data_IF_548937942304
#
_entry.id   IF_548937942304
#
_cell.length_a   1.000
_cell.length_b   1.000
_cell.length_c   1.000
_cell.angle_alpha   90.00
_cell.angle_beta   90.00
_cell.angle_gamma   90.00
#
_symmetry.space_group_name_H-M   'P 1'
#
loop_
_entity.id
_entity.type
_entity.pdbx_description
1 polymer ?
#
# COMPACT_ATOMS: atom_id res chain seq x y z
N UNK A 1 17.89 21.49 0.75
CA UNK A 1 17.06 20.35 1.42
C UNK A 1 18.76 19.37 2.04
N UNK A 2 19.02 19.14 3.29
CA UNK A 2 19.81 18.67 3.93
C UNK A 2 19.65 17.55 3.21
N UNK A 3 21.19 16.80 2.98
CA UNK A 3 21.26 15.39 2.40
C UNK A 3 22.75 15.15 3.48
N UNK A 4 22.74 13.42 3.35
CA UNK A 4 23.72 13.11 3.95
C UNK A 4 25.18 12.93 3.44
N UNK A 5 26.09 13.03 4.46
CA UNK A 5 27.63 13.29 4.42
C UNK A 5 28.47 12.04 3.09
N UNK A 6 27.63 10.96 3.31
CA UNK A 6 28.38 9.36 2.92
C UNK A 6 27.89 9.09 1.42
N UNK A 7 29.15 8.48 0.70
CA UNK A 7 28.44 8.19 -0.62
C UNK A 7 28.18 6.51 -0.53
N UNK A 8 28.81 5.82 0.05
CA UNK A 8 28.77 3.94 0.46
C UNK A 8 28.41 4.27 1.66
N UNK A 9 26.93 3.35 2.07
CA UNK A 9 25.95 3.31 3.17
C UNK A 9 26.92 3.15 4.59
N UNK A 10 28.01 2.26 3.90
CA UNK A 10 28.60 1.29 5.32
C UNK A 10 29.81 2.86 5.78
N UNK A 11 29.83 4.20 5.02
CA UNK A 11 30.67 5.45 5.69
C UNK A 11 29.66 6.09 6.64
N UNK A 12 28.03 5.64 6.50
CA UNK A 12 27.29 6.77 6.90
C UNK A 12 27.72 6.74 8.48
N UNK A 13 27.57 8.37 9.30
CA UNK A 13 27.59 8.74 10.91
C UNK A 13 25.66 8.15 11.16
N UNK A 14 26.07 7.98 12.60
CA UNK A 14 24.62 8.32 13.59
C UNK A 14 23.87 9.40 12.50
N UNK A 15 24.40 10.42 12.59
CA UNK A 15 23.30 11.77 12.86
C UNK A 15 22.68 11.88 11.08
N UNK A 16 23.77 11.37 10.04
CA UNK A 16 23.06 10.62 8.64
C UNK A 16 21.86 10.05 9.00
N UNK A 17 21.70 8.89 9.70
CA UNK A 17 20.99 7.95 9.48
C UNK A 17 19.68 8.33 11.01
N UNK A 18 20.33 9.28 11.88
CA UNK A 18 19.19 10.01 12.13
C UNK A 18 18.57 11.28 11.46
N UNK A 19 19.26 12.41 10.18
CA UNK A 19 18.28 12.39 9.50
C UNK A 19 17.49 12.07 8.49
N UNK A 20 17.85 10.84 8.09
CA UNK A 20 17.10 9.96 6.95
C UNK A 20 16.08 9.06 8.09
N UNK A 21 15.80 8.96 8.99
CA UNK A 21 14.85 8.29 9.70
C UNK A 21 13.13 9.82 10.35
N UNK A 22 14.61 10.69 10.04
CA UNK A 22 13.74 11.64 10.60
C UNK A 22 12.85 11.96 9.21
N UNK A 23 13.13 12.47 8.31
CA UNK A 23 12.63 12.32 7.08
C UNK A 23 11.79 11.60 6.31
N UNK A 24 11.89 10.03 6.77
CA UNK A 24 11.69 8.82 6.45
C UNK A 24 10.07 9.41 7.32
N UNK A 25 10.15 9.18 8.44
CA UNK A 25 9.18 8.92 9.28
C UNK A 25 8.29 10.19 9.23
N UNK A 26 8.19 11.45 8.63
CA UNK A 26 7.79 12.60 8.58
C UNK A 26 7.05 12.38 6.87
N UNK A 27 7.09 11.79 5.99
CA UNK A 27 6.98 11.31 4.73
C UNK A 27 6.27 10.37 5.05
N UNK A 28 6.35 9.31 5.55
CA UNK A 28 5.43 8.52 6.00
C UNK A 28 4.24 8.27 6.54
N UNK A 29 4.24 9.48 7.18
CA UNK A 29 3.42 9.97 8.09
C UNK A 29 2.04 10.64 7.39
N UNK A 30 2.84 11.35 6.39
CA UNK A 30 2.34 12.61 5.24
C UNK A 30 1.30 11.54 4.42
N UNK A 31 2.04 10.90 3.77
CA UNK A 31 1.80 10.15 2.31
C UNK A 31 1.54 8.70 2.43
N UNK A 32 1.51 7.95 3.50
CA UNK A 32 0.53 6.39 3.57
C UNK A 32 -0.46 6.18 2.78
N UNK A 33 -1.36 6.70 2.80
CA UNK A 33 -2.71 6.62 2.29
C UNK A 33 -2.45 7.20 1.43
N UNK A 34 -1.79 7.99 0.56
CA UNK A 34 -1.80 8.06 -0.93
C UNK A 34 -1.07 7.02 -1.82
N UNK A 35 -0.57 6.71 -0.84
CA UNK A 35 0.34 5.42 -1.41
C UNK A 35 -0.22 4.33 -1.64
N UNK A 36 -1.14 3.78 -0.69
CA UNK A 36 -2.25 2.93 -0.50
C UNK A 36 -2.85 2.83 -1.84
N UNK A 37 -3.42 4.25 -2.19
CA UNK A 37 -5.02 4.28 -2.89
C UNK A 37 -3.97 4.46 -4.24
N UNK A 38 -3.14 4.86 -4.70
CA UNK A 38 -2.16 4.61 -5.65
C UNK A 38 -1.84 3.12 -6.10
N UNK A 39 -1.43 2.22 -4.79
CA UNK A 39 -1.11 0.87 -5.51
C UNK A 39 -2.79 0.54 -5.67
N UNK A 40 -3.62 0.61 -5.35
CA UNK A 40 -4.87 0.20 -5.85
C UNK A 40 -5.27 0.74 -7.23
N UNK A 41 -5.22 1.76 -7.34
CA UNK A 41 -5.35 2.26 -8.82
C UNK A 41 -4.81 1.61 -9.98
N UNK A 42 -3.17 1.68 -9.41
CA UNK A 42 -2.35 0.71 -10.08
C UNK A 42 -3.02 -0.59 -10.60
N UNK A 43 -3.82 -1.74 -10.14
CA UNK A 43 -4.33 -2.41 -10.29
C UNK A 43 -5.61 -2.48 -11.82
N UNK A 44 -5.84 -1.36 -11.66
CA UNK A 44 -6.90 -0.97 -13.34
C UNK A 44 -5.88 -1.67 -14.38
N UNK A 45 -6.79 -2.09 -15.27
CA UNK A 45 -5.24 -3.13 -16.51
C UNK A 45 -6.51 -3.73 -17.08
N UNK A 46 -6.10 -5.56 -17.24
CA UNK A 46 -6.54 -6.27 -18.14
C UNK A 46 -7.72 -6.93 -17.17
N UNK A 47 -8.60 -7.29 -17.63
CA UNK A 47 -9.64 -8.28 -16.98
C UNK A 47 -9.24 -9.72 -16.99
N UNK A 48 -8.14 -10.57 -17.92
CA UNK A 48 -7.79 -11.61 -16.83
C UNK A 48 -8.83 -12.47 -17.77
N UNK A 49 -9.63 -12.32 -18.37
CA UNK A 49 -10.84 -13.18 -18.37
C UNK A 49 -12.34 -12.99 -17.78
N UNK A 50 -12.33 -12.11 -16.91
CA UNK A 50 -13.42 -11.87 -16.11
C UNK A 50 -14.14 -10.82 -16.52
N UNK A 51 -15.38 -10.20 -16.14
CA UNK A 51 -15.80 -8.72 -16.73
C UNK A 51 -15.18 -7.57 -16.02
N UNK A 52 -14.56 -7.77 -15.88
CA UNK A 52 -13.83 -6.45 -15.13
C UNK A 52 -12.20 -6.58 -14.02
N UNK A 53 -12.03 -5.72 -13.92
CA UNK A 53 -10.30 -5.43 -13.78
C UNK A 53 -9.87 -5.54 -12.05
N UNK A 54 -8.88 -5.94 -11.71
CA UNK A 54 -8.81 -6.01 -10.24
C UNK A 54 -9.03 -4.95 -9.65
N UNK A 55 -8.66 -3.72 -9.95
CA UNK A 55 -9.43 -2.30 -9.29
C UNK A 55 -10.83 -2.39 -9.39
N UNK A 56 -11.77 -2.69 -10.14
CA UNK A 56 -13.29 -2.43 -9.92
C UNK A 56 -13.68 -3.66 -9.63
N UNK A 57 -12.97 -4.94 -9.58
CA UNK A 57 -13.44 -5.93 -8.73
C UNK A 57 -13.23 -5.13 -6.96
N UNK A 58 -12.04 -4.66 -6.53
CA UNK A 58 -11.56 -4.14 -5.12
C UNK A 58 -12.72 -3.54 -5.31
N UNK A 59 -13.15 -2.17 -5.43
CA UNK A 59 -13.99 -1.30 -5.20
C UNK A 59 -15.95 -2.02 -5.02
N UNK A 60 -16.24 -2.88 -6.14
CA UNK A 60 -17.28 -3.79 -5.87
C UNK A 60 -17.08 -4.47 -4.67
N UNK A 61 -16.65 -5.13 -3.84
CA UNK A 61 -16.13 -5.75 -3.21
C UNK A 61 -16.30 -4.85 -1.63
N UNK A 62 -15.74 -3.95 -1.59
CA UNK A 62 -15.73 -2.94 -0.58
C UNK A 62 -16.77 -1.92 -0.50
N UNK A 63 -17.64 -2.43 -2.11
CA UNK A 63 -19.13 -1.15 -1.92
C UNK A 63 -20.26 -2.20 -1.29
N UNK A 64 -20.06 -3.21 -1.95
CA UNK A 64 -21.22 -4.65 -1.44
C UNK A 64 -20.85 -4.61 0.41
N UNK A 65 -19.75 -4.57 1.14
CA UNK A 65 -19.54 -4.53 2.35
C UNK A 65 -20.03 -3.14 2.88
N UNK A 66 -19.67 -2.05 2.19
CA UNK A 66 -20.29 -0.58 2.80
C UNK A 66 -22.05 -0.75 2.95
N UNK A 67 -22.60 -1.39 1.54
CA UNK A 67 -23.99 -1.28 1.77
C UNK A 67 -25.34 -2.24 2.35
N UNK A 68 -24.21 -3.19 2.90
CA UNK A 68 -24.26 -4.03 3.99
C UNK A 68 -24.01 -3.28 5.37
N UNK A 69 -23.52 -2.60 5.24
CA UNK A 69 -23.67 -2.09 7.14
C UNK A 69 -22.11 -2.50 7.75
N UNK A 70 -21.61 -2.95 7.10
CA UNK A 70 -20.29 -3.75 7.86
C UNK A 70 -19.01 -2.47 8.09
N UNK A 71 -18.32 -2.80 9.28
CA UNK A 71 -17.70 -1.81 10.04
C UNK A 71 -16.47 -1.09 8.80
N UNK A 72 -16.13 0.03 9.50
CA UNK A 72 -15.16 0.34 8.00
C UNK A 72 -13.96 -0.45 8.31
N UNK A 73 -13.44 -1.21 9.22
CA UNK A 73 -12.35 -2.41 8.72
C UNK A 73 -12.86 -3.25 8.24
N UNK A 74 -13.58 -3.83 7.78
CA UNK A 74 -14.23 -5.02 6.82
C UNK A 74 -14.54 -4.42 5.32
N UNK A 75 -14.70 -3.07 5.55
CA UNK A 75 -14.90 -2.08 4.37
C UNK A 75 -13.67 -1.94 3.42
N UNK A 76 -12.36 -1.84 4.48
CA UNK A 76 -10.99 -0.83 4.09
C UNK A 76 -10.75 -2.91 3.78
N UNK A 77 -10.42 -3.70 4.13
CA UNK A 77 -10.15 -4.58 4.16
C UNK A 77 -10.31 -5.39 2.63
N UNK A 78 -11.83 -5.23 2.52
CA UNK A 78 -12.40 -5.61 1.19
C UNK A 78 -11.83 -4.90 0.15
N UNK A 79 -11.61 -3.39 0.37
CA UNK A 79 -11.02 -2.68 -0.42
C UNK A 79 -9.65 -2.64 -1.07
N UNK A 80 -8.88 -3.97 0.06
CA UNK A 80 -7.62 -3.82 -0.46
C UNK A 80 -6.79 -5.39 -0.03
N UNK A 81 -7.87 -6.51 0.01
CA UNK A 81 -7.40 -7.91 -0.13
C UNK A 81 -6.70 -8.14 -1.18
N UNK A 82 -6.58 -7.39 -2.55
CA UNK A 82 -6.11 -8.06 -3.55
C UNK A 82 -4.68 -7.18 -4.06
N UNK A 83 -4.39 -6.24 -3.00
CA UNK A 83 -3.41 -5.26 -3.27
C UNK A 83 -1.93 -5.61 -3.70
N UNK A 84 -1.98 -7.20 -3.04
CA UNK A 84 -0.28 -7.52 -3.83
C UNK A 84 -0.39 -8.51 -4.29
N UNK A 85 -1.42 -8.06 -5.22
CA UNK A 85 -1.37 -9.00 -6.66
C UNK A 85 -0.41 -8.71 -7.70
N UNK A 86 -0.09 -7.46 -8.03
CA UNK A 86 0.69 -7.28 -9.06
C UNK A 86 2.00 -7.59 -8.57
N UNK A 87 2.11 -7.73 -7.43
CA UNK A 87 3.82 -7.75 -7.08
C UNK A 87 4.61 -9.05 -6.63
N UNK A 88 3.13 -9.59 -6.07
CA UNK A 88 3.18 -11.11 -5.29
C UNK A 88 1.59 -12.09 -5.34
N UNK A 89 1.75 -12.34 -6.64
CA UNK A 89 0.35 -13.16 -7.05
C UNK A 89 0.16 -14.30 -6.05
N UNK A 90 1.37 -14.98 -6.36
CA UNK A 90 1.51 -16.42 -5.40
C UNK A 90 1.08 -16.31 -3.99
N UNK A 91 1.17 -15.31 -3.23
CA UNK A 91 1.39 -15.13 -1.73
C UNK A 91 0.42 -13.54 -1.60
N UNK A 92 -0.22 -13.47 -2.33
CA UNK A 92 -0.85 -12.00 -2.29
C UNK A 92 -1.76 -11.54 -0.84
N UNK A 93 -2.80 -12.63 -0.80
CA UNK A 93 -2.98 -12.32 0.51
C UNK A 93 -2.09 -11.80 1.41
N UNK A 94 -1.18 -12.72 1.95
CA UNK A 94 -0.31 -12.71 2.90
C UNK A 94 0.39 -11.38 2.82
N UNK A 95 0.70 -11.03 1.75
CA UNK A 95 1.05 -9.53 1.53
C UNK A 95 -0.46 -8.75 1.95
N UNK A 96 -1.14 -8.36 1.55
CA UNK A 96 -2.14 -7.36 2.16
C UNK A 96 -2.34 -7.46 2.97
N UNK A 97 -2.00 -8.45 3.58
CA UNK A 97 -2.73 -8.95 5.26
C UNK A 97 -1.48 -8.37 6.04
N UNK A 98 -0.12 -8.46 5.47
CA UNK A 98 1.23 -7.70 6.34
C UNK A 98 1.04 -6.17 5.66
N UNK A 99 0.14 -5.64 4.83
CA UNK A 99 0.10 -4.34 4.71
C UNK A 99 -0.86 -3.71 5.26
N UNK A 100 -1.93 -4.12 5.81
CA UNK A 100 -3.08 -3.34 6.64
C UNK A 100 -2.40 -4.21 7.99
N UNK A 101 -1.75 -4.41 8.64
CA UNK A 101 -1.20 -4.81 9.98
C UNK A 101 -0.77 -3.47 10.82
N UNK A 102 -1.27 -3.19 12.22
CA UNK A 102 -1.14 -2.55 12.94
C UNK A 102 0.65 -2.24 12.90
#
# INVERSE_FOLDING_TARGET
METVGFEHMVDGTPEDYELICRELVAHKAAHLTDHLLATLKAMAGPMLGYPVDRFHHSLQSATRALRNGEADEMVVAALLHDVGDPIAPENHSAVAADILRP
#
